data_IF_128859096591
#
_entry.id   IF_128859096591
#
_cell.length_a   1.000
_cell.length_b   1.000
_cell.length_c   1.000
_cell.angle_alpha   90.00
_cell.angle_beta   90.00
_cell.angle_gamma   90.00
#
_symmetry.space_group_name_H-M   'P 1'
#
loop_
_entity.id
_entity.type
_entity.pdbx_description
1 polymer ?
#
# COMPACT_ATOMS: atom_id res chain seq x y z
N UNK A 1 7.05 14.91 18.34
CA UNK A 1 6.60 13.94 18.08
C UNK A 1 6.83 13.40 16.46
N UNK A 2 7.96 12.69 16.22
CA UNK A 2 8.32 12.33 14.83
C UNK A 2 7.57 11.37 13.88
N UNK A 3 7.33 11.93 12.69
CA UNK A 3 6.50 11.56 11.65
C UNK A 3 7.19 10.68 10.99
N UNK A 4 7.08 9.29 10.25
CA UNK A 4 8.18 8.00 9.95
C UNK A 4 7.64 8.21 8.44
N UNK A 5 7.95 7.97 7.62
CA UNK A 5 7.62 7.66 6.17
C UNK A 5 6.95 6.21 5.66
N UNK A 6 5.86 6.32 5.09
CA UNK A 6 5.36 4.72 5.65
C UNK A 6 5.90 4.13 4.21
N UNK A 7 6.33 3.88 3.50
CA UNK A 7 7.53 3.46 2.61
C UNK A 7 8.63 3.25 3.06
N UNK A 8 9.57 3.74 3.52
CA UNK A 8 10.66 3.74 3.84
C UNK A 8 11.27 3.84 5.62
N UNK A 9 9.96 4.58 6.02
CA UNK A 9 10.30 4.34 7.59
C UNK A 9 10.98 5.50 8.16
N UNK A 10 12.32 6.23 7.25
CA UNK A 10 12.42 7.31 8.00
C UNK A 10 11.95 7.92 8.32
N UNK A 11 12.49 9.12 9.56
CA UNK A 11 11.87 10.47 9.88
C UNK A 11 11.86 11.45 9.12
N UNK A 12 10.38 11.67 9.31
CA UNK A 12 9.75 12.89 7.61
C UNK A 12 10.63 14.13 8.60
N UNK A 13 11.51 14.58 8.63
CA UNK A 13 12.44 15.54 8.37
C UNK A 13 12.60 16.20 7.41
N UNK A 14 12.11 17.69 7.48
CA UNK A 14 12.90 18.68 5.85
C UNK A 14 13.98 18.66 6.25
N UNK A 15 15.13 18.14 6.07
CA UNK A 15 16.30 18.00 5.67
C UNK A 15 17.28 16.69 5.23
N UNK A 16 17.52 16.88 3.98
CA UNK A 16 18.53 15.72 3.64
C UNK A 16 19.15 14.87 4.35
N UNK A 17 19.60 13.87 4.62
CA UNK A 17 20.56 13.01 4.94
C UNK A 17 20.33 11.39 3.95
N UNK A 18 20.64 10.84 3.05
CA UNK A 18 20.94 9.62 2.66
C UNK A 18 21.45 8.62 4.38
N UNK A 19 21.15 8.15 4.30
CA UNK A 19 21.66 6.18 5.11
C UNK A 19 20.99 5.36 5.77
N UNK A 20 21.60 4.30 5.49
CA UNK A 20 21.06 2.68 5.62
C UNK A 20 20.20 1.95 6.72
N UNK A 21 19.11 2.67 7.41
CA UNK A 21 17.65 1.76 8.37
C UNK A 21 17.28 0.68 7.79
N UNK A 22 18.15 -0.54 6.92
CA UNK A 22 17.26 -0.88 6.07
C UNK A 22 16.43 -1.98 6.17
N UNK A 23 16.27 -2.73 7.43
CA UNK A 23 15.99 -4.28 7.31
C UNK A 23 14.39 -3.93 7.62
N UNK A 24 14.04 -3.53 8.77
CA UNK A 24 12.29 -4.16 9.59
C UNK A 24 11.48 -3.39 8.44
N UNK A 25 11.40 -2.19 8.33
CA UNK A 25 10.42 -1.35 7.77
C UNK A 25 10.26 -1.62 6.23
N UNK A 26 11.10 -1.99 5.36
CA UNK A 26 11.69 -2.71 4.06
C UNK A 26 10.51 -3.98 4.28
N UNK A 27 9.58 -4.25 4.93
CA UNK A 27 8.59 -5.44 4.96
C UNK A 27 7.41 -4.69 5.01
N UNK A 28 7.30 -3.23 5.07
CA UNK A 28 5.72 -2.58 4.85
C UNK A 28 5.53 -1.99 3.23
N UNK A 29 6.30 -2.29 2.46
CA UNK A 29 5.95 -1.79 1.25
C UNK A 29 5.38 -2.56 0.09
N UNK A 30 4.28 -1.42 -0.31
CA UNK A 30 3.19 -2.05 -1.09
C UNK A 30 3.94 -2.46 -2.90
N UNK A 31 5.36 -1.92 -2.72
CA UNK A 31 6.00 -3.12 -3.79
C UNK A 31 6.13 -4.21 -3.87
N UNK A 32 5.60 -5.00 -2.97
CA UNK A 32 5.51 -6.32 -2.46
C UNK A 32 4.43 -7.13 -3.42
N UNK A 33 3.37 -6.28 -3.35
CA UNK A 33 2.62 -6.99 -3.63
C UNK A 33 2.22 -7.15 -5.18
N UNK A 34 1.36 -8.25 -5.69
CA UNK A 34 1.07 -8.43 -7.12
C UNK A 34 0.37 -7.24 -7.32
N UNK A 35 -0.12 -7.28 -9.01
CA UNK A 35 -0.72 -6.25 -9.57
C UNK A 35 -2.14 -6.70 -8.90
N UNK A 36 -2.92 -7.90 -8.87
CA UNK A 36 -3.82 -8.50 -8.44
C UNK A 36 -3.75 -8.33 -6.80
N UNK A 37 -3.34 -8.41 -6.34
CA UNK A 37 -2.72 -7.99 -4.60
C UNK A 37 -3.15 -6.14 -4.34
N UNK A 38 -2.27 -5.58 -5.05
CA UNK A 38 -2.64 -4.18 -4.83
C UNK A 38 -4.17 -4.08 -5.05
N UNK A 39 -4.70 -4.59 -6.24
CA UNK A 39 -6.19 -4.54 -6.74
C UNK A 39 -7.05 -5.16 -5.19
N UNK A 40 -6.57 -6.06 -4.92
CA UNK A 40 -7.70 -6.32 -3.63
C UNK A 40 -7.13 -5.47 -2.57
N UNK A 41 -5.71 -4.73 -2.19
CA UNK A 41 -5.73 -3.97 -1.00
C UNK A 41 -6.64 -2.68 -1.14
N UNK A 42 -6.63 -1.99 -2.82
CA UNK A 42 -7.30 -1.05 -2.57
C UNK A 42 -8.69 -0.92 -2.54
N UNK A 43 -9.38 -2.29 -2.65
CA UNK A 43 -11.07 -2.32 -1.95
C UNK A 43 -11.28 -2.26 -0.39
N UNK A 44 -10.01 -2.32 0.27
CA UNK A 44 -10.58 -2.39 1.71
C UNK A 44 -10.30 -1.36 2.23
N UNK A 45 -10.29 -0.10 1.46
CA UNK A 45 -10.47 1.38 2.46
C UNK A 45 -11.61 1.59 2.96
N UNK A 46 -12.53 0.77 2.75
CA UNK A 46 -14.33 1.17 3.58
C UNK A 46 -14.10 -0.06 5.02
N UNK A 47 -13.33 -0.63 4.91
CA UNK A 47 -13.36 -2.12 5.88
C UNK A 47 -14.55 -3.43 5.30
N UNK A 48 -14.24 -3.32 4.16
CA UNK A 48 -15.20 -4.52 3.71
C UNK A 48 -15.26 -5.98 4.35
N UNK A 49 -16.18 -6.87 4.35
CA UNK A 49 -15.90 -8.48 4.45
C UNK A 49 -15.33 -9.07 3.69
N UNK A 50 -14.90 -10.11 3.77
CA UNK A 50 -14.27 -10.62 2.72
C UNK A 50 -15.85 -11.38 1.97
N UNK A 51 -16.80 -11.22 2.29
CA UNK A 51 -17.76 -11.46 0.57
C UNK A 51 -18.37 -10.39 0.06
N UNK A 52 -18.01 -9.27 0.27
CA UNK A 52 -18.25 -7.93 -0.07
C UNK A 52 -17.25 -7.66 -0.84
N UNK A 53 -16.07 -7.98 -0.71
CA UNK A 53 -14.84 -8.02 -1.32
C UNK A 53 -14.69 -8.97 -2.93
N UNK A 54 -15.08 -9.75 -2.46
CA UNK A 54 -15.45 -11.31 -3.29
C UNK A 54 -16.51 -10.93 -4.64
N UNK A 55 -17.64 -9.99 -4.17
CA UNK A 55 -18.69 -9.68 -4.78
C UNK A 55 -17.99 -8.54 -5.69
N UNK A 56 -17.01 -7.45 -5.00
CA UNK A 56 -17.14 -5.93 -5.61
C UNK A 56 -15.71 -7.04 -6.87
N UNK A 57 -14.79 -7.84 -6.54
CA UNK A 57 -13.71 -8.27 -7.15
C UNK A 57 -14.43 -9.49 -8.51
N UNK A 58 -15.51 -10.05 -8.23
CA UNK A 58 -16.12 -11.08 -9.07
C UNK A 58 -15.49 -12.67 -8.96
N UNK A 59 -15.33 -12.84 -7.72
CA UNK A 59 -14.31 -14.04 -7.04
C UNK A 59 -14.99 -14.65 -5.80
N UNK A 60 -14.68 -15.66 -5.77
CA UNK A 60 -15.17 -16.56 -4.86
C UNK A 60 -14.84 -16.05 -3.12
N UNK A 61 -15.77 -16.16 -2.48
CA UNK A 61 -15.11 -15.59 -1.08
C UNK A 61 -13.61 -16.18 -0.45
N UNK A 62 -13.83 -17.74 -0.76
CA UNK A 62 -12.28 -18.06 -0.66
C UNK A 62 -11.19 -17.50 -1.06
N UNK A 63 -11.55 -17.47 -2.48
CA UNK A 63 -10.24 -16.51 -3.19
C UNK A 63 -9.58 -15.26 -2.42
N UNK A 64 -10.80 -14.48 -2.28
CA UNK A 64 -11.01 -13.20 -1.14
C UNK A 64 -9.84 -13.18 -0.11
N UNK A 65 -10.07 -14.37 0.18
CA UNK A 65 -9.57 -14.94 1.94
C UNK A 65 -8.27 -14.98 1.66
N UNK A 66 -7.65 -15.81 0.66
CA UNK A 66 -6.66 -16.03 0.08
C UNK A 66 -5.84 -15.44 -0.17
N UNK A 67 -6.39 -13.96 -1.06
CA UNK A 67 -5.50 -12.51 -1.35
C UNK A 67 -5.08 -11.77 0.04
N UNK A 68 -6.11 -11.74 0.75
CA UNK A 68 -6.29 -11.21 2.07
C UNK A 68 -5.06 -11.19 2.55
N UNK A 69 -5.47 -12.48 3.08
CA UNK A 69 -4.37 -13.58 3.89
C UNK A 69 -2.46 -13.28 3.37
N UNK A 70 -2.69 -12.97 1.91
CA UNK A 70 -1.16 -13.29 1.43
C UNK A 70 -0.69 -11.74 1.23
N UNK A 71 -1.91 -10.32 1.24
CA UNK A 71 -1.24 -9.03 1.47
C UNK A 71 -1.20 -8.74 2.89
N UNK A 72 -1.52 -9.77 3.56
CA UNK A 72 -1.35 -9.34 5.24
C UNK A 72 0.11 -10.00 5.95
N UNK A 73 0.58 -11.29 5.13
CA UNK A 73 1.75 -11.92 5.37
C UNK A 73 2.94 -10.76 4.66
N UNK A 74 2.71 -10.63 3.32
CA UNK A 74 3.78 -9.59 2.73
C UNK A 74 3.92 -8.61 2.99
N UNK A 75 2.78 -7.77 4.29
CA UNK A 75 3.05 -6.67 5.14
C UNK A 75 3.42 -6.53 6.18
N UNK A 76 4.21 -7.73 6.71
CA UNK A 76 4.17 -8.34 7.98
C UNK A 76 3.57 -8.59 8.77
N UNK A 77 2.85 -9.21 8.83
CA UNK A 77 1.45 -9.70 9.33
C UNK A 77 0.48 -9.03 10.04
N UNK A 78 0.58 -7.77 9.41
CA UNK A 78 -0.95 -7.17 10.20
C UNK A 78 -1.89 -7.54 10.30
N UNK A 79 -3.13 -7.46 11.09
CA UNK A 79 -4.16 -7.35 11.47
C UNK A 79 -5.19 -6.95 9.98
N UNK A 80 -6.12 -7.35 10.03
CA UNK A 80 -6.96 -7.17 9.09
C UNK A 80 -7.07 -5.54 9.53
N UNK A 81 -7.81 -4.84 10.80
CA UNK A 81 -8.09 -3.86 10.72
C UNK A 81 -6.63 -2.74 10.73
N UNK A 82 -5.65 -2.96 10.64
CA UNK A 82 -4.22 -2.33 10.29
C UNK A 82 -4.28 -2.15 8.79
N UNK A 83 -4.37 -3.34 7.80
CA UNK A 83 -4.30 -3.40 7.02
C UNK A 83 -5.61 -2.17 5.86
N UNK A 84 -6.62 -2.47 6.31
CA UNK A 84 -7.51 -1.62 5.84
C UNK A 84 -7.59 0.21 6.03
N UNK A 85 -6.92 0.65 7.46
CA UNK A 85 -6.56 1.64 7.81
C UNK A 85 -5.63 2.09 6.90
N UNK A 86 -4.51 1.14 6.55
CA UNK A 86 -3.45 1.51 5.93
C UNK A 86 -4.17 1.67 4.10
N UNK A 87 -5.20 0.97 3.79
CA UNK A 87 -5.88 1.12 2.46
C UNK A 87 -6.62 2.31 2.63
N UNK A 88 -7.18 2.77 3.71
CA UNK A 88 -7.96 4.00 3.94
C UNK A 88 -7.29 5.29 3.44
N UNK A 89 -6.28 5.27 4.37
CA UNK A 89 -4.82 6.30 4.42
C UNK A 89 -4.64 6.29 3.06
N UNK A 90 -3.89 5.17 2.11
CA UNK A 90 -3.32 5.38 0.85
C UNK A 90 -4.65 6.04 -0.14
N UNK A 91 -5.65 5.42 0.24
CA UNK A 91 -7.23 6.18 -0.79
C UNK A 91 -7.43 7.66 -0.86
N UNK A 92 -6.78 7.95 0.81
CA UNK A 92 -6.95 9.35 0.54
C UNK A 92 -5.61 10.70 0.30
N UNK A 93 -4.74 9.75 -0.10
CA UNK A 93 -3.27 10.09 -0.18
C UNK A 93 -2.54 10.74 0.90
N UNK A 94 -3.00 10.30 2.29
CA UNK A 94 -2.97 10.81 3.51
C UNK A 94 -1.18 9.35 3.90
N UNK A 95 -0.61 9.03 3.03
CA UNK A 95 0.53 8.10 3.40
C UNK A 95 1.61 9.41 3.45
N UNK A 96 2.36 9.82 4.20
CA UNK A 96 3.06 10.49 4.51
C UNK A 96 4.58 9.73 4.04
N UNK A 97 4.66 10.02 2.89
CA UNK A 97 6.10 9.48 1.97
C UNK A 97 7.20 10.87 2.11
N UNK A 98 8.38 10.35 2.34
CA UNK A 98 9.78 11.68 2.33
C UNK A 98 9.71 11.18 1.13
N UNK A 99 10.05 12.72 0.34
CA UNK A 99 10.30 13.20 -1.03
C UNK A 99 11.12 12.22 -1.98
N UNK A 100 12.05 11.46 -1.70
CA UNK A 100 12.26 9.91 -2.17
C UNK A 100 11.90 9.55 -2.63
N UNK A 101 10.77 8.75 -1.51
CA UNK A 101 10.10 7.75 -1.56
C UNK A 101 8.61 7.99 -2.67
N UNK A 102 8.09 9.62 -2.69
CA UNK A 102 7.23 10.21 -3.64
C UNK A 102 7.42 10.05 -4.48
N UNK A 103 8.79 10.27 -5.08
CA UNK A 103 9.35 9.98 -6.61
C UNK A 103 9.37 8.90 -7.01
N UNK A 104 9.48 7.44 -6.37
CA UNK A 104 9.13 6.15 -7.02
C UNK A 104 7.93 5.74 -6.93
N UNK A 105 7.32 6.59 -6.30
CA UNK A 105 5.42 5.94 -6.32
C UNK A 105 4.57 6.77 -6.47
N UNK A 106 4.85 7.69 -7.07
CA UNK A 106 3.94 8.72 -7.98
C UNK A 106 4.08 7.36 -9.29
N UNK A 107 3.02 7.33 -9.88
CA UNK A 107 2.81 6.71 -11.55
C UNK A 107 3.20 7.78 -12.02
N UNK A 108 4.71 7.79 -12.97
CA UNK A 108 4.66 8.37 -14.20
C UNK A 108 3.53 8.41 -14.92
N UNK A 109 3.09 9.64 -15.29
CA UNK A 109 1.63 9.75 -16.04
C UNK A 109 1.98 9.10 -17.23
N UNK A 110 0.94 7.81 -17.50
CA UNK A 110 1.28 7.28 -18.55
C UNK A 110 1.05 8.02 -19.73
N UNK A 111 2.02 8.43 -20.43
CA UNK A 111 1.75 9.39 -21.93
C UNK A 111 0.58 8.48 -22.68
N UNK A 112 -0.64 9.34 -22.34
CA UNK A 112 -1.70 9.11 -23.53
C UNK A 112 -0.65 9.28 -24.69
N UNK A 113 -0.60 8.52 -25.83
CA UNK A 113 -0.39 8.72 -26.82
C UNK A 113 -1.46 9.82 -27.24
N UNK A 114 -0.99 10.74 -28.09
CA UNK A 114 -1.30 12.28 -28.76
C UNK A 114 -1.97 11.29 -30.57
N UNK A 115 -3.05 10.73 -30.44
CA UNK A 115 -3.85 10.86 -31.23
C UNK A 115 -4.95 11.88 -32.27
N UNK A 116 -4.09 12.25 -32.70
CA UNK A 116 -4.25 12.83 -34.07
C UNK A 116 -5.72 12.20 -34.75
#
# INVERSE_FOLDING_TARGET
MTVHCLACAAPILDGAREHPARDRLSTMSLRRLTPTEKQFFMTLHSAPSNEEVAACMHVAPRTAKFHIANIRSKLGGMSRLRLCLLSALHHRGLLSLCASCMLLLTPTPLEEPART
#
